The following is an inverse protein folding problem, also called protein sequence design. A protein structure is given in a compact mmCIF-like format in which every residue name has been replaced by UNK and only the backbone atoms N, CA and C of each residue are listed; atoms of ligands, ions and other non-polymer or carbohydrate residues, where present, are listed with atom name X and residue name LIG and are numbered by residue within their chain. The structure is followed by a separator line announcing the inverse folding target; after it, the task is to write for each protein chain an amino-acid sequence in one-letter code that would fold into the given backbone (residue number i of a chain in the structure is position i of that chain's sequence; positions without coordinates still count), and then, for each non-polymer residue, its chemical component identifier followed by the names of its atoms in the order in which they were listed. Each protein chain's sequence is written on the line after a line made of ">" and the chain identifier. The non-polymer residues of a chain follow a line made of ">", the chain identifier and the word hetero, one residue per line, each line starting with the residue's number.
data_IF_343483847721
#
_entry.id   IF_343483847721
#
_cell.length_a   1.000
_cell.length_b   1.000
_cell.length_c   1.000
_cell.angle_alpha   90.00
_cell.angle_beta   90.00
_cell.angle_gamma   90.00
#
_symmetry.space_group_name_H-M   'P 1'
#
loop_
_entity.id
_entity.type
_entity.pdbx_description
1 polymer ?
#
# COMPACT_ATOMS: atom_id res chain seq x y z
N UNK A 1 -3.74 2.51 36.61
CA UNK A 1 -2.90 1.66 35.76
C UNK A 1 -3.07 1.73 34.25
N UNK A 2 -2.24 2.65 33.89
CA UNK A 2 -2.19 3.45 32.63
C UNK A 2 -1.77 1.83 31.54
N UNK A 3 -3.07 1.91 30.79
CA UNK A 3 -2.30 0.94 29.63
C UNK A 3 -1.28 0.81 29.30
N UNK A 4 -0.52 0.30 28.63
CA UNK A 4 0.51 -0.29 27.47
C UNK A 4 -0.02 0.42 26.43
N UNK A 5 -1.19 0.54 26.04
CA UNK A 5 -0.95 1.02 25.04
C UNK A 5 -1.20 3.05 25.06
N UNK A 6 -1.65 3.25 26.16
CA UNK A 6 -1.85 4.91 26.78
C UNK A 6 -0.31 5.33 27.06
N UNK A 7 0.82 4.15 27.74
CA UNK A 7 2.29 4.62 27.57
C UNK A 7 2.61 4.65 26.17
N UNK A 8 2.36 4.07 25.03
CA UNK A 8 3.05 4.65 23.83
C UNK A 8 2.17 4.72 23.25
N UNK A 9 0.80 5.28 23.31
CA UNK A 9 0.58 6.70 22.94
C UNK A 9 0.82 8.16 23.06
N UNK A 10 1.05 8.52 24.43
CA UNK A 10 1.91 9.31 25.03
C UNK A 10 3.46 9.60 24.52
N UNK A 11 3.94 8.21 24.70
CA UNK A 11 5.58 8.54 23.95
C UNK A 11 5.62 8.92 22.28
N UNK A 12 4.59 8.48 21.65
CA UNK A 12 4.50 8.85 20.23
C UNK A 12 4.42 10.14 20.20
N UNK A 13 2.84 10.43 21.32
CA UNK A 13 2.70 12.49 20.93
C UNK A 13 3.84 13.24 20.94
N UNK A 14 4.26 13.21 22.39
CA UNK A 14 5.69 13.71 22.59
C UNK A 14 6.77 13.81 21.37
N UNK A 15 7.02 12.31 21.25
CA UNK A 15 7.67 12.59 20.29
C UNK A 15 7.51 13.19 18.96
N UNK A 16 6.47 13.41 18.36
CA UNK A 16 5.88 13.66 17.33
C UNK A 16 5.71 15.53 17.91
N UNK A 17 5.64 16.00 18.95
CA UNK A 17 5.67 17.19 19.76
C UNK A 17 6.85 18.24 19.35
N UNK A 18 8.03 17.25 19.23
CA UNK A 18 9.69 17.50 19.38
C UNK A 18 9.46 18.17 17.65
N UNK A 19 8.85 17.91 17.06
CA UNK A 19 9.32 17.75 15.57
C UNK A 19 8.43 19.22 15.14
N UNK A 20 9.46 20.10 15.33
CA UNK A 20 8.91 21.50 14.89
C UNK A 20 8.39 22.06 13.84
N UNK A 21 8.96 21.73 12.93
CA UNK A 21 8.77 21.36 11.22
C UNK A 21 7.91 20.58 10.87
N UNK A 22 6.62 21.46 10.21
CA UNK A 22 5.26 20.79 9.45
C UNK A 22 5.64 19.73 8.94
N UNK A 23 6.29 20.48 7.94
CA UNK A 23 6.39 19.60 6.37
C UNK A 23 7.24 17.85 7.01
N UNK A 24 8.69 18.30 7.67
CA UNK A 24 9.09 16.85 8.40
C UNK A 24 8.40 16.27 9.37
N UNK A 25 7.05 16.82 10.19
CA UNK A 25 6.24 16.38 10.86
C UNK A 25 5.17 15.36 10.08
N UNK A 26 4.51 15.72 8.95
CA UNK A 26 3.50 15.23 8.53
C UNK A 26 4.06 13.88 7.42
N UNK A 27 5.56 14.41 7.01
CA UNK A 27 6.56 13.25 5.90
C UNK A 27 6.78 12.05 7.34
N UNK A 28 6.87 12.66 8.50
CA UNK A 28 7.52 11.43 9.44
C UNK A 28 6.40 10.87 9.66
N UNK A 29 4.82 11.02 9.71
CA UNK A 29 3.64 10.36 10.15
C UNK A 29 3.14 9.78 9.20
N UNK A 30 3.70 10.29 7.61
CA UNK A 30 3.34 9.14 6.57
C UNK A 30 4.08 8.05 6.43
N UNK A 31 5.48 8.32 6.79
CA UNK A 31 6.69 7.28 6.92
C UNK A 31 6.00 6.01 7.84
N UNK A 32 6.03 6.48 8.92
CA UNK A 32 6.04 5.34 10.01
C UNK A 32 4.50 4.98 9.99
N UNK A 33 3.14 5.37 9.72
CA UNK A 33 2.42 4.95 9.31
C UNK A 33 2.50 3.71 7.68
N UNK A 34 3.27 3.96 7.14
CA UNK A 34 3.33 3.19 6.65
C UNK A 34 4.06 2.13 6.24
N UNK A 35 5.23 1.98 7.25
CA UNK A 35 5.95 1.12 7.79
C UNK A 35 5.79 0.36 9.03
N UNK A 36 5.00 0.89 9.34
CA UNK A 36 3.91 -0.03 10.38
C UNK A 36 3.12 -1.10 9.32
N UNK A 37 1.89 -0.34 8.77
CA UNK A 37 1.58 -1.46 7.70
C UNK A 37 2.53 -2.38 7.06
N UNK A 38 3.57 -2.07 6.44
CA UNK A 38 4.30 -3.07 5.89
C UNK A 38 4.40 -4.14 6.71
N UNK A 39 4.97 -4.26 8.25
CA UNK A 39 4.92 -5.00 8.94
C UNK A 39 3.14 -6.14 9.12
N UNK A 40 2.43 -5.31 9.19
CA UNK A 40 1.09 -5.83 9.83
C UNK A 40 0.32 -5.20 10.56
N UNK A 41 0.70 -4.37 10.90
CA UNK A 41 0.75 -3.45 11.88
C UNK A 41 -0.43 -2.04 11.35
N UNK A 42 -2.07 -2.24 11.84
CA UNK A 42 -2.98 -0.94 11.45
C UNK A 42 -2.33 0.88 12.10
N UNK A 43 -1.24 0.96 11.12
CA UNK A 43 -0.51 1.98 11.31
C UNK A 43 -1.46 3.16 11.95
N UNK A 44 -2.62 3.41 10.86
CA UNK A 44 -3.68 4.24 11.21
C UNK A 44 -4.58 4.53 12.73
N UNK A 45 -4.47 2.86 13.35
CA UNK A 45 -4.77 2.27 14.49
C UNK A 45 -3.93 3.54 15.92
N UNK A 46 -2.63 3.39 15.08
CA UNK A 46 -2.08 3.08 15.94
C UNK A 46 -1.27 4.62 16.33
N UNK A 47 -1.47 5.30 15.49
CA UNK A 47 -0.99 6.60 15.26
C UNK A 47 -2.29 7.53 15.05
N UNK A 48 -3.33 6.92 15.72
CA UNK A 48 -4.95 7.94 15.46
C UNK A 48 -4.77 8.96 16.77
N UNK A 49 -4.00 8.76 18.25
CA UNK A 49 -3.71 9.57 19.33
C UNK A 49 -2.91 11.01 18.78
N UNK A 50 -1.95 10.63 17.44
CA UNK A 50 -0.75 11.36 17.37
C UNK A 50 -2.03 12.31 15.85
N UNK A 51 -2.63 12.01 15.29
CA UNK A 51 -3.40 12.52 13.94
C UNK A 51 -4.57 13.51 15.00
N UNK A 52 -5.34 12.98 16.23
CA UNK A 52 -6.28 13.31 17.21
C UNK A 52 -5.41 15.10 17.47
N UNK A 53 -4.47 14.87 18.26
CA UNK A 53 -3.56 16.09 18.82
C UNK A 53 -3.03 16.77 18.71
N UNK A 54 -2.08 16.14 16.91
CA UNK A 54 -0.81 17.14 16.63
C UNK A 54 -1.71 17.53 14.90
N UNK A 55 -2.73 17.15 14.39
CA UNK A 55 -3.29 17.50 13.10
C UNK A 55 -4.57 18.14 12.30
N UNK A 56 -4.85 19.03 13.32
CA UNK A 56 -6.38 19.19 13.20
C UNK A 56 -6.23 20.58 12.67
N UNK A 57 -7.60 20.55 11.66
CA UNK A 57 -7.62 21.12 10.72
C UNK A 57 -8.22 22.74 11.57
N UNK A 58 -7.31 23.55 11.02
CA UNK A 58 -7.77 24.99 11.71
C UNK A 58 -6.69 25.89 12.64
N UNK A 59 -5.47 25.28 12.77
CA UNK A 59 -4.05 26.18 12.83
C UNK A 59 -4.07 26.83 11.75
N UNK A 60 -3.76 28.57 12.34
CA UNK A 60 -3.77 29.23 10.84
C UNK A 60 -2.29 28.96 10.66
N UNK A 61 -2.46 28.98 9.49
CA UNK A 61 -0.92 28.59 8.61
C UNK A 61 -0.47 27.38 8.51
N UNK A 62 -0.99 26.34 8.91
CA UNK A 62 -0.69 24.60 9.00
C UNK A 62 -1.21 24.05 7.61
N UNK A 63 -0.58 23.93 6.93
CA UNK A 63 -0.68 23.06 5.85
C UNK A 63 -1.55 21.60 5.75
N UNK A 64 -0.97 20.68 6.50
CA UNK A 64 -0.61 19.22 6.87
C UNK A 64 -1.81 18.98 8.10
N UNK A 65 -2.67 18.19 7.73
CA UNK A 65 -3.84 18.11 8.90
C UNK A 65 -4.28 16.47 8.64
N UNK A 66 -5.31 16.10 9.23
CA UNK A 66 -5.63 14.69 9.28
C UNK A 66 -6.45 14.66 7.78
N UNK A 67 -7.25 15.19 7.19
CA UNK A 67 -7.62 15.71 6.35
C UNK A 67 -7.19 16.21 4.93
N UNK A 68 -5.78 16.56 4.91
CA UNK A 68 -4.92 16.95 3.85
C UNK A 68 -4.52 14.86 4.03
N UNK A 69 -4.00 14.40 4.80
CA UNK A 69 -3.35 13.21 4.96
C UNK A 69 -4.70 12.19 4.04
N UNK A 70 -5.25 11.92 4.53
CA UNK A 70 -6.75 11.12 4.23
C UNK A 70 -7.01 11.99 2.38
N UNK A 71 -7.09 13.17 1.86
CA UNK A 71 -7.31 13.07 0.61
C UNK A 71 -6.48 12.84 -0.42
N UNK A 72 -4.95 13.43 -0.02
CA UNK A 72 -3.95 13.53 -1.03
C UNK A 72 -3.28 12.40 -0.85
N UNK A 73 -2.46 11.63 0.49
CA UNK A 73 -1.63 10.81 1.04
C UNK A 73 -2.38 10.03 0.64
N UNK A 74 -3.35 9.12 1.71
CA UNK A 74 -4.00 7.71 1.11
C UNK A 74 -5.19 7.40 0.43
N UNK A 75 -4.88 7.94 -0.64
CA UNK A 75 -6.07 7.66 -1.64
C UNK A 75 -6.18 6.05 -2.40
N UNK A 76 -7.26 5.76 -2.07
CA UNK A 76 -7.49 4.34 -2.45
C UNK A 76 -7.26 3.58 -0.47
N UNK A 77 -6.92 4.58 0.36
CA UNK A 77 -6.14 3.57 1.60
C UNK A 77 -4.74 3.40 1.24
N UNK A 78 -4.22 3.27 2.43
CA UNK A 78 -2.83 3.01 2.71
C UNK A 78 -1.90 2.10 1.34
N UNK A 79 -0.73 3.04 0.90
CA UNK A 79 -0.09 2.48 -0.09
C UNK A 79 -0.86 3.60 -1.17
N UNK A 80 -1.36 4.51 -1.15
CA UNK A 80 -2.24 4.95 -2.67
C UNK A 80 -2.62 3.67 -3.70
N UNK A 81 -3.37 3.03 -2.57
CA UNK A 81 -3.59 1.78 -3.53
C UNK A 81 -4.43 2.25 -4.41
N UNK A 82 -5.10 2.75 -4.75
CA UNK A 82 -6.01 3.08 -6.23
C UNK A 82 -5.03 2.93 -7.14
N UNK A 83 -3.72 3.57 -7.14
CA UNK A 83 -2.49 3.65 -8.08
C UNK A 83 -2.20 2.01 -8.50
N UNK A 84 -2.05 1.15 -7.68
CA UNK A 84 -2.09 -0.22 -7.26
C UNK A 84 -3.51 -0.55 -8.08
N UNK A 85 -4.63 -0.59 -7.76
CA UNK A 85 -5.96 -1.15 -8.41
C UNK A 85 -5.63 -0.70 -9.91
N UNK A 86 -5.75 0.37 -10.43
CA UNK A 86 -5.48 1.24 -11.69
C UNK A 86 -4.03 0.19 -12.53
N UNK A 87 -2.81 -0.02 -12.17
CA UNK A 87 -1.88 -0.20 -12.68
C UNK A 87 -1.88 -2.30 -12.86
N UNK A 88 -2.52 -2.77 -11.63
CA UNK A 88 -3.06 -4.39 -12.21
C UNK A 88 -4.88 -3.89 -13.42
N UNK A 89 -5.06 -3.39 -13.37
CA UNK A 89 -6.72 -3.40 -13.99
C UNK A 89 -6.10 -3.37 -15.94
N UNK A 90 -4.56 -2.43 -16.01
CA UNK A 90 -4.47 -1.84 -17.15
C UNK A 90 -3.15 -2.57 -17.87
N UNK A 91 -1.94 -2.63 -16.81
CA UNK A 91 -0.48 -2.90 -16.84
C UNK A 91 0.06 -4.25 -16.68
N UNK A 92 -1.04 -5.29 -15.85
CA UNK A 92 -0.65 -6.92 -15.75
C UNK A 92 -1.40 -7.44 -16.42
N UNK A 93 -0.65 -7.87 -16.84
CA UNK A 93 -1.34 -9.78 -17.71
C UNK A 93 -1.99 -10.96 -16.89
N UNK A 94 -1.37 -10.63 -15.48
CA UNK A 94 -2.31 -11.75 -14.68
C UNK A 94 -3.40 -11.74 -14.60
N UNK A 95 -4.01 -13.20 -14.74
CA UNK A 95 -5.89 -13.01 -14.62
C UNK A 95 -5.98 -12.85 -13.20
N UNK A 96 -5.35 -14.15 -12.24
CA UNK A 96 -5.61 -13.78 -11.04
C UNK A 96 -5.22 -12.64 -10.01
N UNK A 97 -4.21 -11.95 -10.35
CA UNK A 97 -4.28 -10.45 -9.81
C UNK A 97 -5.53 -9.52 -10.88
N UNK A 98 -5.68 -9.48 -11.85
CA UNK A 98 -6.49 -8.94 -12.14
C UNK A 98 -8.49 -9.36 -11.37
N UNK A 99 -8.26 -10.33 -10.93
CA UNK A 99 -9.70 -10.67 -10.95
C UNK A 99 -9.85 -9.89 -9.14
N UNK A 100 -8.88 -9.92 -8.10
CA UNK A 100 -8.78 -9.70 -7.11
C UNK A 100 -8.61 -7.99 -7.34
N UNK A 101 -8.46 -7.48 -8.20
CA UNK A 101 -8.45 -5.75 -8.65
C UNK A 101 -9.80 -5.39 -8.78
N UNK A 102 -10.35 -6.21 -9.71
CA UNK A 102 -11.85 -6.32 -9.83
C UNK A 102 -12.81 -6.28 -9.04
N UNK A 103 -12.38 -7.25 -7.78
CA UNK A 103 -13.29 -7.34 -6.62
C UNK A 103 -13.17 -6.29 -5.79
N UNK A 104 -11.76 -5.87 -5.87
CA UNK A 104 -11.37 -4.64 -4.53
C UNK A 104 -11.72 -2.89 -5.47
N UNK A 105 -12.42 -3.11 -6.04
CA UNK A 105 -12.25 -1.42 -7.48
C UNK A 105 -13.52 -1.08 -6.52
N UNK A 106 -14.57 -1.35 -6.03
CA UNK A 106 -15.80 -0.68 -4.77
C UNK A 106 -15.12 -0.18 -4.15
N UNK A 107 -14.62 -1.27 -2.99
CA UNK A 107 -14.08 -1.16 -2.14
C UNK A 107 -13.00 0.23 -2.16
N UNK A 108 -11.85 0.48 -2.99
CA UNK A 108 -10.93 0.81 -3.05
C UNK A 108 -11.19 2.60 -3.45
N UNK A 109 -12.24 2.80 -3.96
CA UNK A 109 -12.66 3.96 -4.48
C UNK A 109 -13.04 4.76 -3.22
N UNK A 110 -13.82 3.80 -2.34
CA UNK A 110 -14.24 4.61 -0.82
C UNK A 110 -13.06 4.35 0.64
N UNK A 111 -11.78 4.29 -0.21
CA UNK A 111 -10.40 3.98 0.42
C UNK A 111 -10.23 2.95 1.64
N UNK A 112 -11.09 1.40 1.05
CA UNK A 112 -10.95 0.45 2.02
C UNK A 112 -9.96 -0.18 0.79
N UNK A 113 -8.78 -0.46 1.31
CA UNK A 113 -8.06 -0.92 0.64
C UNK A 113 -7.58 -2.89 1.15
N UNK A 114 -8.31 -3.41 2.44
CA UNK A 114 -8.06 -4.70 2.54
C UNK A 114 -8.14 -5.73 1.71
N UNK A 115 -9.07 -5.68 0.84
CA UNK A 115 -9.37 -6.77 -0.58
C UNK A 115 -8.04 -6.92 -1.06
N UNK A 116 -7.31 -5.45 -1.45
CA UNK A 116 -6.68 -5.38 -2.61
C UNK A 116 -5.29 -5.57 -1.87
N UNK A 117 -5.12 -5.41 -0.96
CA UNK A 117 -3.72 -5.40 0.16
C UNK A 117 -3.50 -6.99 1.09
N UNK A 118 -4.71 -7.44 1.36
CA UNK A 118 -4.08 -9.13 1.41
C UNK A 118 -4.67 -9.92 0.48
N UNK A 119 -5.35 -9.70 -0.42
CA UNK A 119 -5.97 -10.50 -1.58
C UNK A 119 -4.69 -10.11 -2.44
N UNK A 120 -3.54 -9.43 -2.42
CA UNK A 120 -2.26 -9.51 -3.19
C UNK A 120 -1.52 -9.56 -2.26
N UNK A 121 -0.47 -10.38 -1.75
CA UNK A 121 0.41 -10.51 -0.78
C UNK A 121 1.52 -9.04 -0.43
N UNK A 122 1.03 -7.99 -0.07
CA UNK A 122 1.50 -6.32 -0.86
C UNK A 122 2.64 -6.33 0.76
N UNK A 123 1.79 -6.65 1.45
CA UNK A 123 2.33 -6.94 3.33
C UNK A 123 3.35 -7.92 2.91
N UNK A 124 4.71 -7.66 4.07
CA UNK A 124 5.89 -8.46 3.92
C UNK A 124 6.20 -8.63 2.11
N UNK A 125 6.08 -8.74 1.21
CA UNK A 125 6.74 -8.44 0.27
C UNK A 125 7.54 -7.32 -0.24
N UNK A 126 9.00 -7.91 -0.01
CA UNK A 126 10.15 -6.97 -0.35
C UNK A 126 9.99 -5.97 -1.67
N UNK A 127 9.51 -6.83 -2.73
CA UNK A 127 9.44 -6.00 -4.00
C UNK A 127 8.10 -5.11 -3.97
N UNK A 128 7.20 -5.44 -3.31
CA UNK A 128 5.45 -4.70 -3.32
C UNK A 128 5.95 -3.22 -2.08
N UNK A 129 6.45 -3.67 -0.89
CA UNK A 129 6.76 -2.63 0.14
C UNK A 129 7.31 -1.05 -0.51
N UNK A 130 8.06 -1.36 -1.44
CA UNK A 130 9.10 -0.17 -1.79
C UNK A 130 7.98 0.38 -2.51
N UNK A 131 7.58 0.36 -3.66
CA UNK A 131 6.34 1.49 -3.86
C UNK A 131 5.17 1.47 -2.69
N UNK A 132 4.87 0.47 -1.78
CA UNK A 132 3.80 1.15 -1.04
C UNK A 132 4.29 1.86 -0.02
N UNK A 133 5.43 1.77 0.04
CA UNK A 133 6.06 3.47 1.11
C UNK A 133 6.45 4.74 0.21
N UNK A 134 6.90 4.22 -0.93
CA UNK A 134 7.55 5.78 -1.63
C UNK A 134 6.54 6.64 -2.10
N UNK A 135 5.27 5.55 -2.69
CA UNK A 135 3.94 6.25 -3.41
C UNK A 135 3.64 7.24 -2.55
N UNK A 136 3.31 6.89 -1.18
CA UNK A 136 2.29 8.04 -0.45
C UNK A 136 3.79 9.20 0.42
N UNK A 137 4.79 8.75 0.09
CA UNK A 137 6.09 9.80 0.30
C UNK A 137 5.98 11.00 -0.74
N UNK A 138 5.84 10.44 -1.74
CA UNK A 138 6.02 11.23 -3.07
C UNK A 138 4.94 11.85 -3.32
N UNK A 139 3.48 11.26 -2.79
CA UNK A 139 2.12 12.05 -2.78
C UNK A 139 1.93 13.24 -2.18
N UNK A 140 2.66 13.04 -0.72
CA UNK A 140 2.77 13.97 0.29
C UNK A 140 3.47 15.20 -0.11
N UNK A 141 4.64 15.00 -0.40
CA UNK A 141 5.65 16.25 -0.80
C UNK A 141 5.25 16.81 -2.22
N UNK A 142 4.72 15.79 -3.23
CA UNK A 142 3.86 16.89 -4.00
C UNK A 142 2.87 17.62 -3.84
N UNK A 143 2.07 17.35 -2.70
CA UNK A 143 0.49 17.38 -2.51
C UNK A 143 0.78 18.65 -1.26
N UNK A 144 1.51 18.86 -0.12
CA UNK A 144 2.36 19.64 0.54
C UNK A 144 2.89 20.90 -0.47
N UNK A 145 4.30 20.82 -1.18
CA UNK A 145 4.41 21.63 -1.90
C UNK A 145 3.44 22.50 -3.07
N UNK A 146 2.80 21.63 -3.75
CA UNK A 146 1.55 22.41 -4.39
C UNK A 146 1.08 23.39 -3.68
N UNK A 147 0.58 23.07 -2.29
CA UNK A 147 0.05 24.01 -1.34
C UNK A 147 0.90 25.02 -0.92
N UNK A 148 1.72 24.91 -0.74
CA UNK A 148 2.49 25.50 0.03
C UNK A 148 3.11 26.38 -1.19
N UNK A 149 3.24 26.45 -2.18
CA UNK A 149 3.52 27.68 -3.51
C UNK A 149 2.21 27.98 -4.01
N UNK A 150 1.13 27.57 -2.96
CA UNK A 150 -0.09 28.44 -4.05
C UNK A 150 -1.07 27.73 -5.77
N UNK A 151 -0.55 26.58 -5.53
CA UNK A 151 -1.25 26.18 -6.50
C UNK A 151 -2.30 25.37 -6.19
N UNK A 152 -2.42 24.89 -5.00
CA UNK A 152 -3.47 23.90 -4.56
C UNK A 152 -3.95 24.77 -3.51
N UNK A 153 -5.01 25.58 -3.00
CA UNK A 153 -5.52 25.96 -1.78
C UNK A 153 -5.59 24.80 -0.70
N UNK A 154 -5.00 25.32 0.69
CA UNK A 154 -5.26 24.60 1.49
C UNK A 154 -6.43 24.01 2.30
N UNK A 155 -6.39 22.61 2.88
CA UNK A 155 -7.39 22.22 3.39
C UNK A 155 -8.00 22.38 4.32
N UNK A 156 -9.35 22.89 4.12
CA UNK A 156 -9.87 23.94 4.91
C UNK A 156 -11.15 23.13 5.76
N UNK A 157 -11.69 21.90 4.88
CA UNK A 157 -12.77 21.70 5.03
C UNK A 157 -12.53 20.21 5.63
N UNK A 158 -13.02 19.46 6.89
CA UNK A 158 -13.14 17.94 6.97
C UNK A 158 -13.73 17.26 6.36
N UNK A 159 -12.93 16.27 6.01
CA UNK A 159 -13.39 15.25 4.93
C UNK A 159 -13.41 13.96 5.53
N UNK A 160 -14.42 13.34 5.07
CA UNK A 160 -14.39 12.33 5.93
C UNK A 160 -13.30 11.01 5.08
N UNK A 161 -12.71 9.97 5.73
CA UNK A 161 -11.70 9.41 4.83
C UNK A 161 -11.98 8.38 4.01
N UNK A 162 -13.08 8.02 4.19
CA UNK A 162 -14.41 7.37 3.39
C UNK A 162 -14.71 8.05 1.73
N UNK A 163 -14.74 9.07 1.68
CA UNK A 163 -14.60 9.83 0.58
C UNK A 163 -14.24 9.39 -0.28
N UNK A 164 -14.98 9.45 -1.63
CA UNK A 164 -14.37 9.04 -3.09
C UNK A 164 -13.51 9.81 -3.40
N UNK A 165 -12.41 9.31 -3.89
CA UNK A 165 -11.05 9.77 -4.33
C UNK A 165 -11.64 11.34 -5.52
N UNK A 166 -11.14 11.94 -5.78
CA UNK A 166 -11.08 13.34 -6.54
C UNK A 166 -12.21 13.99 -5.95
N UNK A 167 -13.50 13.27 -5.64
CA UNK A 167 -14.06 14.22 -4.56
C UNK A 167 -13.62 14.43 -3.74
N UNK A 168 -12.71 13.95 -2.61
CA UNK A 168 -12.04 14.43 -1.54
C UNK A 168 -11.14 15.75 -1.63
N UNK A 169 -10.77 15.55 -2.93
CA UNK A 169 -9.90 17.05 -3.00
C UNK A 169 -10.38 18.00 -3.06
N UNK A 170 -11.56 17.81 -4.05
CA UNK A 170 -12.36 19.36 -4.09
C UNK A 170 -13.52 19.46 -3.12
N UNK A 171 -13.70 18.61 -1.94
CA UNK A 171 -14.54 19.26 -0.68
C UNK A 171 -13.33 19.38 0.10
N UNK A 172 -12.15 19.28 0.50
CA UNK A 172 -11.05 19.64 1.39
C UNK A 172 -10.98 20.72 0.98
N UNK A 173 -10.68 21.44 -0.12
CA UNK A 173 -9.40 22.14 -0.66
C UNK A 173 -10.80 23.79 -1.21
N UNK A 174 -12.04 23.30 -1.80
CA UNK A 174 -13.32 23.87 -2.25
C UNK A 174 -12.57 24.57 -3.80
N UNK A 175 -12.10 23.94 -3.79
CA UNK A 175 -11.02 24.16 -5.66
C UNK A 175 -10.85 22.80 -6.57
N UNK A 176 -11.55 23.09 -7.55
CA UNK A 176 -11.27 21.86 -8.96
C UNK A 176 -9.29 21.79 -9.06
N UNK A 177 -8.80 22.21 -8.47
CA UNK A 177 -7.21 22.57 -8.56
C UNK A 177 -6.74 21.14 -7.49
N UNK A 178 -7.95 20.92 -6.55
CA UNK A 178 -7.62 19.31 -5.45
C UNK A 178 -7.91 18.44 -6.44
N UNK A 179 -8.36 18.51 -7.06
CA UNK A 179 -9.36 17.19 -7.84
C UNK A 179 -7.62 16.84 -9.06
N UNK A 180 -7.57 17.86 -9.56
CA UNK A 180 -6.30 18.19 -10.73
C UNK A 180 -5.41 17.42 -10.12
N UNK A 181 -4.84 17.69 -8.84
CA UNK A 181 -3.56 17.16 -8.25
C UNK A 181 -3.62 15.91 -8.02
N UNK A 182 -4.67 15.39 -7.48
CA UNK A 182 -5.36 14.35 -7.19
C UNK A 182 -5.15 13.16 -8.37
N UNK A 183 -5.22 13.89 -9.67
CA UNK A 183 -5.56 12.90 -10.84
C UNK A 183 -3.94 12.68 -11.46
N UNK A 184 -3.33 13.79 -10.84
CA UNK A 184 -1.46 13.62 -11.67
C UNK A 184 -1.06 12.90 -10.88
N UNK A 185 -1.31 12.88 -9.20
CA UNK A 185 -0.63 11.64 -7.90
C UNK A 185 -0.58 10.75 -8.30
N UNK A 186 -1.89 10.24 -8.79
CA UNK A 186 -2.97 8.89 -9.54
C UNK A 186 -1.96 8.51 -10.48
N UNK A 187 -2.02 9.86 -11.57
CA UNK A 187 -0.59 8.88 -12.85
C UNK A 187 0.64 8.82 -12.28
N UNK A 188 1.38 9.61 -11.11
CA UNK A 188 2.64 9.80 -10.84
C UNK A 188 2.78 8.36 -10.41
N UNK A 189 1.63 7.59 -9.50
CA UNK A 189 1.73 6.32 -8.41
C UNK A 189 1.65 5.14 -9.25
N UNK A 190 0.76 5.29 -10.51
CA UNK A 190 0.44 4.55 -11.34
C UNK A 190 2.12 4.07 -11.68
N UNK A 191 2.53 5.06 -12.48
CA UNK A 191 3.96 4.90 -12.87
C UNK A 191 5.21 4.00 -12.21
N UNK A 192 5.16 4.56 -10.79
CA UNK A 192 6.01 3.91 -9.75
C UNK A 192 5.37 2.47 -9.65
N UNK A 193 4.15 2.23 -9.47
CA UNK A 193 3.76 0.85 -9.07
C UNK A 193 4.12 -0.42 -10.28
N UNK A 194 4.03 0.38 -11.73
CA UNK A 194 3.90 -0.59 -12.80
C UNK A 194 4.94 -1.43 -13.05
N UNK A 195 6.09 -0.90 -12.37
CA UNK A 195 7.73 -1.56 -12.79
C UNK A 195 7.40 -2.72 -11.83
N UNK A 196 7.38 -2.81 -10.35
CA UNK A 196 7.56 -3.25 -9.02
C UNK A 196 5.86 -4.28 -9.29
N UNK A 197 4.99 -3.90 -9.70
CA UNK A 197 4.17 -5.51 -10.15
C UNK A 197 4.23 -6.49 -10.77
N UNK A 198 4.91 -5.68 -12.52
CA UNK A 198 5.38 -6.68 -13.25
C UNK A 198 6.46 -7.47 -12.71
N UNK A 199 7.51 -6.68 -12.09
CA UNK A 199 8.68 -7.75 -11.89
C UNK A 199 8.33 -8.98 -10.85
N UNK A 200 7.20 -8.29 -9.64
CA UNK A 200 6.88 -9.57 -8.75
C UNK A 200 5.78 -10.44 -9.40
N UNK A 201 5.45 -9.88 -10.45
CA UNK A 201 4.87 -11.34 -11.54
C UNK A 201 5.64 -12.15 -12.12
N UNK A 202 6.71 -11.49 -12.89
CA UNK A 202 7.53 -12.03 -13.33
C UNK A 202 8.11 -13.33 -12.62
N UNK A 203 8.74 -12.99 -11.62
CA UNK A 203 9.24 -13.16 -10.27
C UNK A 203 8.28 -14.68 -9.67
N UNK A 204 6.84 -14.70 -9.71
CA UNK A 204 5.98 -15.41 -9.34
C UNK A 204 5.84 -16.44 -10.46
N UNK A 205 5.99 -16.22 -11.55
CA UNK A 205 6.26 -17.19 -12.56
C UNK A 205 7.20 -18.09 -12.87
N UNK A 206 8.51 -17.55 -12.52
CA UNK A 206 9.96 -18.31 -12.75
C UNK A 206 9.75 -19.18 -11.31
N UNK A 207 9.27 -19.04 -9.99
CA UNK A 207 9.32 -19.42 -9.08
C UNK A 207 7.98 -20.53 -9.55
N UNK A 208 7.02 -20.78 -9.70
CA UNK A 208 6.03 -21.78 -9.91
C UNK A 208 6.47 -22.51 -11.15
N UNK A 209 7.60 -22.45 -12.33
CA UNK A 209 7.82 -22.92 -13.04
C UNK A 209 9.57 -23.71 -12.58
N UNK A 210 10.14 -23.15 -11.93
CA UNK A 210 10.95 -23.98 -10.83
C UNK A 210 10.49 -25.06 -10.30
N UNK A 211 9.52 -25.19 -9.33
CA UNK A 211 8.94 -25.48 -8.31
C UNK A 211 7.87 -27.10 -8.99
N UNK A 212 7.44 -26.38 -10.10
CA UNK A 212 7.01 -27.55 -11.24
C UNK A 212 8.26 -28.56 -11.67
N UNK A 213 9.37 -27.93 -12.35
CA UNK A 213 10.58 -28.17 -13.14
C UNK A 213 10.85 -29.70 -11.80
N UNK A 214 11.07 -28.87 -10.65
CA UNK A 214 11.72 -29.79 -9.51
C UNK A 214 10.64 -30.98 -8.68
N UNK A 215 9.83 -30.86 -9.03
CA UNK A 215 8.46 -31.81 -8.80
C UNK A 215 8.07 -32.86 -10.01
N UNK A 216 8.65 -32.81 -11.53
CA UNK A 216 8.72 -33.40 -12.39
C UNK A 216 10.00 -34.56 -12.46
N UNK A 217 10.76 -33.60 -12.39
CA UNK A 217 11.99 -34.58 -11.97
C UNK A 217 11.98 -35.43 -10.74
N UNK A 218 11.34 -34.84 -9.40
CA UNK A 218 11.05 -36.12 -8.38
C UNK A 218 10.64 -37.11 -8.66
N UNK A 219 8.80 -37.05 -9.52
CA UNK A 219 8.31 -38.01 -9.66
C UNK A 219 9.13 -38.73 -11.04
N UNK A 220 9.81 -38.68 -12.29
CA UNK A 220 10.59 -39.27 -12.49
C UNK A 220 11.69 -40.30 -11.78
N UNK A 221 12.54 -39.67 -10.92
CA UNK A 221 13.38 -40.46 -10.21
C UNK A 221 12.43 -41.76 -9.27
N UNK A 222 11.45 -41.30 -8.92
CA UNK A 222 10.50 -42.09 -8.53
C UNK A 222 10.16 -43.22 -9.16
N UNK A 223 9.84 -43.36 -10.23
CA UNK A 223 9.11 -43.97 -11.45
C UNK A 223 10.81 -44.82 -11.58
N UNK A 224 11.22 -44.49 -11.78
CA UNK A 224 12.63 -45.36 -12.13
C UNK A 224 12.72 -45.99 -10.69
N UNK A 225 13.10 -45.97 -9.85
CA UNK A 225 12.97 -46.03 -8.67
C UNK A 225 12.22 -47.50 -8.84
N UNK A 226 11.13 -47.41 -8.80
CA UNK A 226 9.90 -48.31 -8.81
C UNK A 226 10.42 -49.33 -10.12
N UNK A 227 10.41 -49.23 -11.55
CA UNK A 227 10.71 -49.87 -12.11
C UNK A 227 11.74 -50.97 -11.82
N UNK A 228 13.11 -50.09 -11.34
CA UNK A 228 13.98 -50.93 -11.08
C UNK A 228 13.78 -51.77 -10.12
N UNK A 229 12.84 -51.48 -8.93
CA UNK A 229 12.21 -52.84 -8.04
C UNK A 229 11.76 -53.49 -8.27
N UNK A 230 11.38 -53.36 -9.84
CA UNK A 230 9.86 -54.54 -10.49
C UNK A 230 10.83 -55.44 -11.01
N UNK A 231 11.76 -54.99 -11.57
CA UNK A 231 12.36 -55.78 -12.27
C UNK A 231 13.39 -56.78 -11.37
N UNK A 232 14.16 -56.34 -10.53
CA UNK A 232 14.73 -56.69 -9.47
C UNK A 232 13.81 -58.05 -8.74
N UNK A 233 12.24 -57.76 -8.34
CA UNK A 233 11.52 -58.67 -7.93
C UNK A 233 10.84 -59.82 -8.39
N UNK A 234 11.00 -59.39 -10.19
CA UNK A 234 10.61 -60.47 -10.93
C UNK A 234 12.00 -61.78 -11.48
N UNK A 235 13.12 -60.84 -11.17
CA UNK A 235 14.99 -61.63 -11.34
C UNK A 235 15.00 -62.51 -9.90
N UNK A 236 14.19 -61.91 -9.41
CA UNK A 236 14.73 -63.01 -7.85
C UNK A 236 13.47 -64.04 -7.99
N UNK A 237 12.54 -64.36 -8.76
CA UNK A 237 11.28 -65.22 -8.65
C UNK A 237 11.94 -66.37 -9.85
N UNK A 238 13.04 -66.28 -10.10
CA UNK A 238 13.64 -67.44 -11.34
C UNK A 238 14.49 -67.74 -10.74
N UNK A 239 15.21 -68.07 -9.37
CA UNK A 239 15.57 -68.59 -8.49
C UNK A 239 15.24 -69.95 -7.52
#
# INVERSE_FOLDING_TARGET
>A
VDSLYELFSDAMCGFFDDVHNEFFKGLLYTLLLHIMWAFGLHGSHILEPVAATSFQIGKAGDIFSKSFFDSFVVMGGCGTTICVLIALLFFVKNTRLRKIAELSTFTVIFNLNEILTFGIPILLNPILIIPFICTPLLCYIVAYTATYIGIVPPVTHMVSWSTPIIFSGYLGTGSAAGCILQIVMIAAGVAIYVPFLRLNDRLAVRNTKEEMDGLISYIREKEELNESYDLLSQSGRIG
#
